data_IF_140915861772
#
_entry.id   IF_140915861772
#
_cell.length_a   1.000
_cell.length_b   1.000
_cell.length_c   1.000
_cell.angle_alpha   90.00
_cell.angle_beta   90.00
_cell.angle_gamma   90.00
#
_symmetry.space_group_name_H-M   'P 1'
#
loop_
_entity.id
_entity.type
_entity.pdbx_description
1 polymer ?
#
# COMPACT_ATOMS: atom_id res chain seq x y z
N UNK A 1 14.94 15.29 10.85
CA UNK A 1 14.42 14.25 9.83
C UNK A 1 14.76 13.12 10.40
N UNK A 2 15.59 12.33 10.78
CA UNK A 2 16.51 11.04 11.52
C UNK A 2 15.20 10.75 12.49
N UNK A 3 14.83 10.96 13.58
CA UNK A 3 14.13 10.98 14.86
C UNK A 3 12.99 10.67 14.36
N UNK A 4 12.23 11.13 13.69
CA UNK A 4 10.62 10.63 13.15
C UNK A 4 10.66 8.73 12.39
N UNK A 5 11.66 8.87 11.59
CA UNK A 5 11.85 7.16 10.89
C UNK A 5 12.37 5.94 12.10
N UNK A 6 12.98 6.74 13.57
CA UNK A 6 13.42 5.76 14.29
C UNK A 6 11.89 5.17 15.36
N UNK A 7 11.40 6.25 15.19
CA UNK A 7 9.91 5.78 16.09
C UNK A 7 9.24 5.27 15.68
N UNK A 8 8.81 5.01 14.17
CA UNK A 8 7.69 4.71 13.20
C UNK A 8 8.89 3.17 13.40
N UNK A 9 9.71 2.85 12.81
CA UNK A 9 10.74 1.32 13.29
C UNK A 9 10.20 0.56 14.57
N UNK A 10 10.50 1.21 15.42
CA UNK A 10 9.98 0.71 16.77
C UNK A 10 8.58 0.14 17.12
N UNK A 11 7.69 0.93 16.54
CA UNK A 11 6.00 1.06 17.00
C UNK A 11 5.89 -0.23 16.06
N UNK A 12 6.58 -0.50 14.66
CA UNK A 12 6.08 -1.79 13.82
C UNK A 12 6.88 -2.79 14.51
N UNK A 13 8.02 -2.90 14.87
CA UNK A 13 8.62 -4.10 15.56
C UNK A 13 7.76 -4.18 16.76
N UNK A 14 7.71 -3.42 18.28
CA UNK A 14 6.80 -3.58 19.15
C UNK A 14 5.39 -4.19 19.16
N UNK A 15 4.45 -3.87 17.81
CA UNK A 15 3.00 -4.18 17.46
C UNK A 15 3.22 -6.02 17.13
N UNK A 16 4.32 -6.34 16.70
CA UNK A 16 4.32 -7.65 15.64
C UNK A 16 4.62 -9.17 16.60
N UNK A 17 4.61 -8.91 18.76
CA UNK A 17 4.94 -9.79 19.49
C UNK A 17 4.17 -10.33 19.68
N UNK A 18 2.41 -9.85 19.29
CA UNK A 18 1.52 -10.58 20.14
C UNK A 18 0.65 -12.18 19.16
N UNK A 19 1.03 -12.18 17.67
CA UNK A 19 0.14 -13.55 17.33
C UNK A 19 0.50 -14.42 16.71
N UNK A 20 0.43 -15.62 17.21
CA UNK A 20 0.68 -17.00 16.39
C UNK A 20 0.54 -17.00 15.09
N UNK A 21 0.82 -16.72 14.27
CA UNK A 21 0.87 -16.80 12.60
C UNK A 21 1.07 -17.78 12.02
N UNK A 22 0.22 -18.82 11.38
CA UNK A 22 0.69 -19.79 10.22
C UNK A 22 0.44 -19.28 9.52
N UNK A 23 1.65 -19.55 8.64
CA UNK A 23 1.33 -19.22 7.01
C UNK A 23 0.74 -20.56 6.16
N UNK A 24 0.45 -20.02 4.94
CA UNK A 24 0.08 -20.65 4.34
C UNK A 24 1.16 -20.20 3.26
N UNK A 25 1.01 -21.06 2.24
CA UNK A 25 2.23 -21.29 0.68
C UNK A 25 2.61 -19.59 0.73
N UNK A 26 3.87 -19.38 0.31
CA UNK A 26 4.36 -18.31 -0.22
C UNK A 26 3.75 -17.89 -1.81
N UNK A 27 3.38 -17.21 -2.06
CA UNK A 27 2.93 -16.62 -3.31
C UNK A 27 4.17 -15.37 -3.69
N UNK A 28 5.11 -15.98 -5.19
CA UNK A 28 5.83 -14.75 -5.15
C UNK A 28 4.80 -13.39 -6.07
N UNK A 29 5.16 -12.43 -5.49
CA UNK A 29 4.59 -11.16 -6.20
C UNK A 29 5.82 -10.64 -6.73
N UNK A 30 6.26 -10.39 -7.83
CA UNK A 30 7.21 -10.13 -8.85
C UNK A 30 7.33 -8.15 -8.14
N UNK A 31 7.77 -7.66 -7.33
CA UNK A 31 8.37 -6.42 -7.43
C UNK A 31 6.97 -5.77 -6.43
N UNK A 32 7.13 -6.58 -5.33
CA UNK A 32 6.94 -5.64 -3.95
C UNK A 32 5.81 -4.63 -3.58
N UNK A 33 5.72 -4.23 -4.17
CA UNK A 33 4.19 -3.08 -3.28
C UNK A 33 2.78 -3.69 -4.03
N UNK A 34 3.07 -4.46 -2.52
CA UNK A 34 1.54 -4.65 -1.78
C UNK A 34 1.40 -4.40 -0.66
N UNK A 35 0.40 -3.51 0.00
CA UNK A 35 -0.20 -3.16 0.94
C UNK A 35 -1.37 -3.00 1.58
N UNK A 36 -1.34 -3.65 3.09
CA UNK A 36 -3.20 -3.40 3.55
C UNK A 36 -3.29 -2.18 3.82
N UNK A 37 -4.95 -1.60 3.50
CA UNK A 37 -5.00 -0.58 4.36
C UNK A 37 -5.21 -0.50 6.09
N UNK A 38 -4.94 0.25 6.24
CA UNK A 38 -4.86 0.31 7.83
C UNK A 38 -6.32 -0.45 8.58
N UNK A 39 -7.01 -0.52 7.66
CA UNK A 39 -8.70 -1.13 8.32
C UNK A 39 -8.42 -2.77 7.99
N UNK A 40 -7.33 -3.05 6.83
CA UNK A 40 -7.30 -4.25 6.44
C UNK A 40 -8.42 -4.53 5.52
N UNK A 41 -9.26 -3.90 5.22
CA UNK A 41 -10.57 -4.42 4.23
C UNK A 41 -9.89 -4.17 2.74
N UNK A 42 -8.75 -3.39 2.41
CA UNK A 42 -8.68 -3.60 1.05
C UNK A 42 -6.75 -3.76 0.72
N UNK A 43 -6.63 -4.59 -0.18
CA UNK A 43 -4.85 -4.76 -0.60
C UNK A 43 -4.77 -4.12 -1.72
N UNK A 44 -3.73 -2.92 -1.64
CA UNK A 44 -3.30 -1.82 -2.67
C UNK A 44 -2.22 -3.06 -3.38
N UNK A 45 -2.07 -3.02 -4.41
CA UNK A 45 -0.82 -3.86 -5.39
C UNK A 45 -0.55 -2.84 -6.78
N UNK A 46 0.50 -2.74 -6.54
CA UNK A 46 1.39 -2.03 -7.91
C UNK A 46 1.97 -3.27 -9.07
N UNK A 47 1.94 -2.29 -10.37
CA UNK A 47 2.01 -3.48 -11.38
C UNK A 47 2.13 -2.30 -12.30
N UNK A 48 3.89 -1.88 -12.46
CA UNK A 48 4.41 -1.12 -13.06
C UNK A 48 3.77 0.36 -12.66
N UNK A 49 3.25 1.13 -13.83
CA UNK A 49 2.42 2.51 -13.91
C UNK A 49 0.79 2.46 -13.08
N UNK A 50 0.47 1.34 -13.05
CA UNK A 50 -1.00 1.12 -12.13
C UNK A 50 -1.18 0.39 -10.53
N UNK A 51 -1.83 1.20 -10.23
CA UNK A 51 -2.40 0.92 -8.79
C UNK A 51 -3.74 0.29 -8.85
N UNK A 52 -4.04 -0.71 -8.30
CA UNK A 52 -5.08 -1.18 -8.59
C UNK A 52 -5.23 -1.43 -6.62
N UNK A 53 -6.69 -1.47 -6.53
CA UNK A 53 -7.02 -1.64 -5.19
C UNK A 53 -7.87 -2.75 -4.89
N UNK A 54 -8.21 -3.63 -3.92
CA UNK A 54 -8.68 -5.26 -4.25
C UNK A 54 -9.46 -5.27 -3.00
N UNK A 55 -10.83 -5.84 -2.37
CA UNK A 55 -11.06 -6.47 -1.51
C UNK A 55 -10.17 -7.29 -0.89
N UNK A 56 -9.84 -7.31 0.67
CA UNK A 56 -8.55 -8.57 0.71
C UNK A 56 -9.76 -9.79 1.69
N UNK A 57 -10.95 -9.65 1.51
CA UNK A 57 -12.04 -10.70 1.69
C UNK A 57 -12.06 -11.49 -0.27
N UNK A 58 -12.62 -10.75 -0.92
CA UNK A 58 -12.87 -11.45 -2.20
C UNK A 58 -11.65 -11.03 -2.94
N UNK A 59 -10.81 -10.34 -2.66
CA UNK A 59 -9.52 -9.89 -3.95
C UNK A 59 -10.04 -9.36 -5.18
N UNK A 60 -12.00 -9.01 -5.45
CA UNK A 60 -12.10 -8.13 -6.38
C UNK A 60 -11.70 -6.91 -6.70
N UNK A 61 -11.46 -6.48 -7.69
CA UNK A 61 -11.03 -5.08 -7.97
C UNK A 61 -11.85 -3.96 -7.79
N UNK A 62 -11.55 -3.24 -6.76
CA UNK A 62 -12.46 -2.19 -6.54
C UNK A 62 -12.76 -0.51 -7.47
N UNK A 63 -10.99 -0.34 -7.36
CA UNK A 63 -10.52 0.50 -7.85
C UNK A 63 -8.77 0.12 -8.55
N UNK A 64 -9.03 0.95 -9.75
CA UNK A 64 -7.64 1.01 -10.83
C UNK A 64 -7.46 2.23 -11.39
N UNK A 65 -6.06 2.53 -10.73
CA UNK A 65 -5.47 4.08 -11.04
C UNK A 65 -4.46 3.83 -11.76
N UNK A 66 -4.12 4.92 -12.66
CA UNK A 66 -3.11 4.78 -13.87
C UNK A 66 -2.15 5.86 -13.54
N UNK A 67 -1.20 6.14 -13.27
CA UNK A 67 -0.18 6.96 -12.83
C UNK A 67 0.56 7.12 -14.18
N UNK A 68 1.04 8.42 -14.46
CA UNK A 68 1.74 9.22 -15.68
C UNK A 68 3.11 8.44 -15.72
N UNK A 69 3.89 7.45 -14.37
CA UNK A 69 5.24 6.87 -14.89
C UNK A 69 4.72 6.19 -13.93
N UNK A 70 6.14 4.83 -14.11
CA UNK A 70 6.35 3.77 -12.93
C UNK A 70 5.94 4.12 -11.48
N UNK A 71 5.32 3.36 -10.93
CA UNK A 71 5.25 3.59 -9.54
C UNK A 71 6.24 2.60 -8.57
N UNK A 72 6.65 3.42 -8.00
CA UNK A 72 7.91 2.75 -6.91
C UNK A 72 7.79 3.10 -5.32
N UNK A 73 6.76 3.76 -4.97
CA UNK A 73 6.24 3.53 -3.54
C UNK A 73 5.01 3.79 -3.50
N UNK A 74 3.93 3.06 -2.18
CA UNK A 74 2.69 3.44 -2.18
C UNK A 74 2.67 3.63 -0.51
N UNK A 75 1.75 4.63 -0.02
CA UNK A 75 1.23 5.08 1.39
C UNK A 75 0.14 5.01 1.05
N UNK A 76 -0.73 4.78 2.81
CA UNK A 76 -2.03 4.40 2.70
C UNK A 76 -2.32 5.99 3.65
N UNK A 77 -3.45 6.56 3.60
CA UNK A 77 -3.96 7.03 4.33
C UNK A 77 -4.18 6.79 5.57
N UNK A 78 -4.26 7.25 6.89
CA UNK A 78 -4.95 6.59 8.34
C UNK A 78 -6.30 7.05 8.42
N UNK A 79 -6.81 7.34 7.25
CA UNK A 79 -8.45 7.70 7.28
C UNK A 79 -8.57 7.06 6.14
N UNK A 80 -8.33 6.06 5.50
CA UNK A 80 -8.40 4.83 4.63
C UNK A 80 -9.30 5.64 3.41
N UNK A 81 -9.40 7.37 3.22
CA UNK A 81 -9.62 7.49 1.88
C UNK A 81 -8.87 7.60 0.77
N UNK A 82 -7.49 7.79 1.15
CA UNK A 82 -6.53 8.16 0.23
C UNK A 82 -5.34 7.58 -0.27
N UNK A 83 -4.51 7.31 -1.48
CA UNK A 83 -3.30 6.52 -1.43
C UNK A 83 -2.39 7.15 -2.31
N UNK A 84 -1.15 7.26 -1.40
CA UNK A 84 -0.64 8.08 -2.88
C UNK A 84 0.47 6.99 -3.05
N UNK A 85 1.18 7.28 -3.99
CA UNK A 85 1.51 6.83 -4.97
C UNK A 85 3.10 7.28 -5.39
N UNK A 86 4.47 7.13 -4.98
CA UNK A 86 5.30 7.93 -5.60
C UNK A 86 5.92 7.51 -6.58
N UNK A 87 6.47 8.29 -7.62
CA UNK A 87 7.03 8.17 -8.69
C UNK A 87 9.11 8.73 -8.78
N UNK A 88 8.94 7.99 -7.72
CA UNK A 88 10.93 8.51 -7.84
C UNK A 88 11.56 8.73 -8.78
N UNK A 89 11.82 7.76 -9.81
CA UNK A 89 12.61 8.02 -10.65
C UNK A 89 11.89 9.63 -11.37
N UNK A 90 10.71 9.64 -11.35
CA UNK A 90 10.12 11.30 -12.14
C UNK A 90 10.23 12.57 -10.89
N UNK A 91 10.84 12.01 -10.08
CA UNK A 91 10.83 13.22 -8.69
C UNK A 91 9.10 13.62 -8.88
N UNK A 92 8.22 12.83 -8.66
CA UNK A 92 6.94 13.12 -8.43
C UNK A 92 6.02 12.61 -7.56
N UNK A 93 4.63 12.63 -6.85
CA UNK A 93 3.70 11.98 -6.28
C UNK A 93 2.37 12.19 -6.48
N UNK A 94 1.82 11.34 -6.53
CA UNK A 94 0.29 10.94 -7.33
C UNK A 94 -0.62 10.75 -5.97
N UNK A 95 -1.49 11.41 -5.98
CA UNK A 95 -2.46 11.45 -4.73
C UNK A 95 -3.89 10.71 -5.63
N UNK A 96 -4.30 9.48 -4.55
CA UNK A 96 -5.67 9.04 -5.43
C UNK A 96 -6.70 9.08 -4.38
N UNK A 97 -8.00 9.50 -4.25
CA UNK A 97 -9.44 8.85 -3.54
C UNK A 97 -9.91 8.05 -3.70
N UNK A 98 -10.55 6.77 -2.92
CA UNK A 98 -11.40 5.75 -2.80
C UNK A 98 -12.75 6.61 -3.26
N UNK A 99 -13.34 7.46 -2.65
CA UNK A 99 -14.42 7.98 -3.01
C UNK A 99 -14.92 8.35 -3.77
N UNK A 100 -13.50 9.02 -4.49
CA UNK A 100 -13.94 10.12 -5.78
C UNK A 100 -12.66 9.89 -6.48
N UNK A 101 -13.21 8.32 -7.40
CA UNK A 101 -12.20 7.89 -8.37
C UNK A 101 -11.98 8.63 -9.58
N UNK A 102 -12.21 9.68 -9.73
CA UNK A 102 -12.52 10.40 -10.99
C UNK A 102 -10.36 11.42 -11.33
#
# INVERSE_FOLDING_TARGET
MEIVLLIVIKLCISYFEYCQLNFSELFKVTSRQCSFSPDGEYIACVNQYRLVIRSSTTLEIINLFACIDTIETIEWSYDLRLILAGLIKRNGVQIFSLDNPE
#
